data_IF_347418457809
#
_entry.id   IF_347418457809
#
_cell.length_a   1.000
_cell.length_b   1.000
_cell.length_c   1.000
_cell.angle_alpha   90.00
_cell.angle_beta   90.00
_cell.angle_gamma   90.00
#
_symmetry.space_group_name_H-M   'P 1'
#
loop_
_entity.id
_entity.type
_entity.pdbx_description
1 polymer ?
#
# COMPACT_ATOMS: atom_id res chain seq x y z
N UNK A 1 1.34 9.43 0.99
CA UNK A 1 1.59 9.90 -0.59
C UNK A 1 2.84 9.52 -1.71
N UNK A 2 4.07 9.53 -0.84
CA UNK A 2 5.42 9.25 -1.87
C UNK A 2 5.35 7.28 -1.67
N UNK A 3 4.83 7.25 -0.25
CA UNK A 3 4.69 5.67 -0.42
C UNK A 3 4.21 4.90 -2.03
N UNK A 4 2.91 5.44 -2.23
CA UNK A 4 1.93 4.74 -3.08
C UNK A 4 2.77 5.03 -4.26
N UNK A 5 2.98 6.19 -4.50
CA UNK A 5 3.96 6.68 -6.04
C UNK A 5 5.14 5.42 -6.09
N UNK A 6 5.78 5.43 -5.44
CA UNK A 6 7.28 4.61 -4.90
C UNK A 6 6.80 2.98 -5.08
N UNK A 7 5.57 2.71 -4.41
CA UNK A 7 5.11 1.23 -4.71
C UNK A 7 4.36 0.54 -6.35
N UNK A 8 3.84 1.75 -6.56
CA UNK A 8 3.56 1.84 -8.32
C UNK A 8 4.47 1.99 -9.02
N UNK A 9 5.39 2.57 -9.07
CA UNK A 9 6.85 2.34 -9.86
C UNK A 9 7.72 1.01 -9.44
N UNK A 10 7.87 0.52 -8.51
CA UNK A 10 8.22 -0.39 -8.16
C UNK A 10 7.61 -1.63 -8.50
N UNK A 11 6.44 -1.74 -8.59
CA UNK A 11 5.53 -3.14 -9.27
C UNK A 11 5.70 -3.04 -10.85
N UNK A 12 5.63 -1.84 -11.36
CA UNK A 12 5.70 -0.97 -12.87
C UNK A 12 6.80 -2.03 -13.31
N UNK A 13 7.82 -1.86 -12.41
CA UNK A 13 9.22 -2.22 -12.73
C UNK A 13 9.33 -4.26 -12.72
N UNK A 14 8.82 -4.56 -11.75
CA UNK A 14 8.04 -6.09 -12.17
C UNK A 14 7.31 -6.66 -13.11
N UNK A 15 6.46 -5.43 -13.95
CA UNK A 15 5.68 -6.44 -14.62
C UNK A 15 5.92 -7.18 -15.09
N UNK A 16 6.16 -8.39 -15.77
CA UNK A 16 6.26 -9.31 -17.04
C UNK A 16 5.22 -8.92 -18.16
N UNK A 17 4.59 -8.29 -18.21
CA UNK A 17 3.88 -8.29 -19.93
C UNK A 17 4.64 -6.96 -20.36
N UNK A 18 5.31 -7.47 -21.19
CA UNK A 18 6.05 -6.60 -21.94
C UNK A 18 5.54 -5.37 -22.54
N UNK A 19 3.52 -5.63 -22.81
CA UNK A 19 3.08 -4.05 -23.44
C UNK A 19 2.70 -3.07 -22.33
N UNK A 20 2.46 -3.83 -21.35
CA UNK A 20 2.05 -3.05 -20.00
C UNK A 20 3.56 -2.82 -19.37
N UNK A 21 4.42 -2.50 -19.47
CA UNK A 21 5.29 -2.60 -19.77
C UNK A 21 6.27 -1.16 -20.18
N UNK A 22 5.95 -1.58 -21.12
CA UNK A 22 6.60 -0.32 -22.42
C UNK A 22 5.64 0.39 -22.09
N UNK A 23 3.99 0.44 -21.47
CA UNK A 23 3.05 1.88 -21.21
C UNK A 23 3.48 2.59 -20.17
N UNK A 24 3.83 1.91 -19.51
CA UNK A 24 4.34 2.16 -17.89
C UNK A 24 5.55 2.76 -17.73
N UNK A 25 6.67 2.74 -18.56
CA UNK A 25 7.94 3.19 -19.01
C UNK A 25 7.63 4.19 -19.70
N UNK A 26 6.75 4.76 -20.71
CA UNK A 26 6.14 5.56 -21.88
C UNK A 26 5.85 6.86 -20.64
N UNK A 27 4.78 6.40 -19.80
CA UNK A 27 3.98 7.45 -19.13
C UNK A 27 4.53 6.84 -17.63
N UNK A 28 5.29 7.31 -17.00
CA UNK A 28 5.44 7.74 -15.39
C UNK A 28 4.92 8.37 -14.82
N UNK A 29 4.89 9.69 -15.45
CA UNK A 29 4.32 11.03 -15.00
C UNK A 29 2.71 10.78 -14.64
N UNK A 30 1.88 10.00 -15.35
CA UNK A 30 0.77 9.83 -15.59
C UNK A 30 0.20 8.23 -14.11
N UNK A 31 1.60 7.28 -14.00
CA UNK A 31 1.45 6.16 -13.17
C UNK A 31 2.16 7.17 -11.85
N UNK A 32 2.55 7.96 -11.44
CA UNK A 32 2.56 8.91 -10.75
C UNK A 32 1.58 9.70 -10.05
N UNK A 33 1.14 10.29 -10.43
CA UNK A 33 -0.20 11.01 -10.88
C UNK A 33 -1.31 10.12 -10.34
N UNK A 34 -1.72 8.67 -11.02
CA UNK A 34 -2.29 7.96 -10.56
C UNK A 34 -2.44 7.28 -8.78
N UNK A 35 -0.93 7.32 -8.34
CA UNK A 35 -0.64 6.98 -7.29
C UNK A 35 -1.02 7.74 -6.46
N UNK A 36 -0.93 8.95 -6.64
CA UNK A 36 -0.82 10.24 -6.10
C UNK A 36 -2.35 10.64 -5.57
N UNK A 37 -3.51 10.09 -6.59
CA UNK A 37 -4.85 11.01 -6.63
C UNK A 37 -6.04 10.61 -5.65
N UNK A 38 -5.93 9.57 -5.06
CA UNK A 38 -6.79 9.58 -3.84
C UNK A 38 -6.64 10.39 -2.79
N UNK A 39 -5.18 10.13 -2.51
CA UNK A 39 -5.02 10.83 -1.03
C UNK A 39 -5.22 12.45 -1.55
N UNK A 40 -4.71 13.05 -3.16
CA UNK A 40 -5.23 14.61 -3.04
C UNK A 40 -6.59 14.97 -3.13
N UNK A 41 -7.50 13.90 -2.56
CA UNK A 41 -8.93 14.13 -2.57
C UNK A 41 -9.19 14.59 -1.42
N UNK A 42 -8.30 14.05 -0.06
CA UNK A 42 -8.28 14.45 1.19
C UNK A 42 -8.08 16.16 1.17
N UNK A 43 -7.83 17.10 0.55
CA UNK A 43 -7.31 18.37 0.34
C UNK A 43 -8.60 19.19 -0.04
N UNK A 44 -9.33 18.37 -0.65
CA UNK A 44 -10.73 19.34 -1.38
C UNK A 44 -11.63 19.03 0.02
N UNK A 45 -12.43 19.90 0.00
CA UNK A 45 -13.79 20.40 0.70
C UNK A 45 -14.84 19.19 0.95
N UNK A 46 -14.26 18.51 0.23
CA UNK A 46 -15.59 17.14 0.34
C UNK A 46 -14.49 15.97 0.50
N UNK A 47 -13.94 15.73 1.78
CA UNK A 47 -12.75 15.02 2.05
C UNK A 47 -13.10 13.55 1.56
N UNK A 48 -14.58 12.67 1.39
CA UNK A 48 -15.21 11.71 0.67
C UNK A 48 -14.46 11.64 -0.60
N UNK A 49 -14.37 12.54 -1.79
CA UNK A 49 -13.35 12.82 -2.60
C UNK A 49 -12.52 11.82 -2.57
N UNK A 50 -11.36 11.90 -1.73
CA UNK A 50 -10.32 11.29 -1.76
C UNK A 50 -11.42 9.96 -1.46
N UNK A 51 -11.63 9.44 -0.01
CA UNK A 51 -12.15 8.05 0.46
C UNK A 51 -12.62 7.13 -0.88
N UNK A 52 -13.28 7.68 -1.52
CA UNK A 52 -13.85 6.95 -3.05
C UNK A 52 -13.33 6.82 -3.56
N UNK A 53 -12.30 7.01 -3.69
CA UNK A 53 -11.27 7.14 -4.80
C UNK A 53 -10.04 5.75 -4.88
N UNK A 54 -10.57 5.28 -3.13
CA UNK A 54 -9.49 3.87 -3.11
C UNK A 54 -10.06 2.53 -3.23
N UNK A 55 -11.16 2.67 -3.18
CA UNK A 55 -12.24 1.34 -3.05
C UNK A 55 -12.24 0.88 -4.82
N UNK A 56 -12.54 -0.49 -4.39
CA UNK A 56 -13.01 -1.22 -5.71
C UNK A 56 -14.42 -0.50 -6.92
N UNK A 57 -15.20 -0.09 -6.27
CA UNK A 57 -16.09 0.11 -7.19
C UNK A 57 -15.81 1.91 -8.35
N UNK A 58 -14.61 2.42 -7.50
CA UNK A 58 -14.18 4.00 -8.29
C UNK A 58 -13.51 3.06 -9.31
N UNK A 59 -12.23 2.10 -9.33
CA UNK A 59 -11.44 1.33 -10.45
C UNK A 59 -12.60 0.64 -11.23
N UNK A 60 -13.36 -0.03 -10.54
CA UNK A 60 -14.19 -0.51 -11.86
C UNK A 60 -15.10 -0.02 -13.01
N UNK A 61 -15.38 1.37 -12.05
CA UNK A 61 -16.19 2.88 -13.00
C UNK A 61 -14.89 3.14 -14.33
N UNK A 62 -13.66 3.49 -13.05
CA UNK A 62 -13.12 3.89 -14.14
C UNK A 62 -12.84 2.89 -15.47
N UNK A 63 -12.53 1.49 -15.22
CA UNK A 63 -12.61 0.45 -16.11
C UNK A 63 -13.61 0.70 -17.57
N UNK A 64 -14.78 0.85 -16.81
CA UNK A 64 -16.02 0.51 -17.43
C UNK A 64 -15.72 2.21 -18.36
N UNK A 65 -15.50 3.49 -18.23
CA UNK A 65 -15.35 4.84 -19.05
C UNK A 65 -14.75 4.23 -19.66
N UNK A 66 -12.92 3.42 -19.47
CA UNK A 66 -12.07 3.29 -20.16
C UNK A 66 -12.57 2.56 -21.66
N UNK A 67 -13.24 1.50 -21.11
CA UNK A 67 -13.85 0.56 -22.36
C UNK A 67 -14.66 1.22 -23.34
N UNK A 68 -15.61 2.32 -22.67
CA UNK A 68 -16.59 2.59 -23.29
C UNK A 68 -15.76 4.19 -24.14
N UNK A 69 -15.30 4.60 -23.86
CA UNK A 69 -14.03 5.41 -24.93
C UNK A 69 -12.89 5.16 -25.80
N UNK A 70 -12.12 4.38 -25.45
CA UNK A 70 -11.10 3.38 -25.79
C UNK A 70 -11.36 2.23 -26.15
N UNK A 71 -10.98 1.65 -27.34
CA UNK A 71 -11.05 0.12 -28.36
C UNK A 71 -9.69 -0.08 -28.23
N UNK A 72 -9.04 -1.03 -28.40
CA UNK A 72 -7.88 -1.81 -28.90
C UNK A 72 -7.75 -1.79 -30.93
N UNK A 73 -6.48 -1.32 -31.51
CA UNK A 73 -5.12 -0.80 -30.23
C UNK A 73 -5.33 0.47 -29.84
N UNK A 74 -4.84 0.52 -28.35
CA UNK A 74 -5.06 1.64 -27.74
C UNK A 74 -4.03 2.99 -28.20
N UNK A 75 -4.52 4.03 -28.84
CA UNK A 75 -4.22 5.18 -28.54
C UNK A 75 -3.33 5.95 -27.46
N UNK A 76 -2.22 6.86 -27.75
CA UNK A 76 -1.36 7.09 -26.69
C UNK A 76 -2.40 8.07 -25.68
N UNK A 77 -3.30 8.41 -26.10
CA UNK A 77 -3.92 9.07 -25.03
C UNK A 77 -4.48 7.77 -24.08
N UNK A 78 -5.14 6.84 -24.94
CA UNK A 78 -5.84 5.21 -23.98
C UNK A 78 -4.81 4.99 -23.17
N UNK A 79 -3.34 4.98 -23.37
CA UNK A 79 -2.29 5.04 -22.96
C UNK A 79 -1.63 5.27 -21.52
N UNK A 80 -2.41 6.58 -21.49
CA UNK A 80 -1.69 7.49 -20.78
C UNK A 80 -2.96 7.33 -19.67
N UNK A 81 -4.17 7.14 -19.61
CA UNK A 81 -5.15 6.73 -18.91
C UNK A 81 -4.84 5.27 -18.24
N UNK A 82 -4.60 4.75 -19.17
CA UNK A 82 -4.24 3.05 -18.60
C UNK A 82 -2.99 3.24 -17.45
N UNK A 83 -1.65 3.90 -17.50
CA UNK A 83 -0.81 3.93 -16.62
C UNK A 83 -1.13 5.38 -15.64
N UNK A 84 -2.21 5.87 -15.94
CA UNK A 84 -2.53 6.65 -14.63
C UNK A 84 -3.91 5.53 -13.57
N UNK A 85 -4.58 4.96 -14.48
CA UNK A 85 -5.36 3.65 -13.60
C UNK A 85 -4.24 2.44 -12.98
N UNK A 86 -3.17 2.58 -13.67
CA UNK A 86 -2.24 1.85 -12.90
C UNK A 86 -1.91 2.06 -11.27
N UNK A 87 -1.53 3.38 -11.25
CA UNK A 87 -0.85 4.40 -10.40
C UNK A 87 -2.20 4.36 -9.37
N UNK A 88 -3.11 4.70 -9.89
CA UNK A 88 -4.61 5.25 -8.96
C UNK A 88 -4.62 3.48 -7.95
N UNK A 89 -4.64 2.46 -8.67
CA UNK A 89 -5.01 1.07 -8.50
C UNK A 89 -3.45 0.08 -7.29
N UNK A 90 -2.41 0.67 -7.44
CA UNK A 90 -1.55 0.60 -6.85
C UNK A 90 -1.66 1.38 -5.51
N UNK A 91 -2.18 2.23 -5.38
CA UNK A 91 -2.10 3.19 -3.88
C UNK A 91 -3.67 2.36 -3.31
N UNK A 92 -4.75 2.03 -3.58
CA UNK A 92 -5.48 1.37 -2.81
C UNK A 92 -5.07 0.00 -2.58
N UNK A 93 -3.66 -0.71 -3.21
CA UNK A 93 -3.26 -2.18 -2.58
C UNK A 93 -1.93 -1.56 -1.58
N UNK A 94 -1.51 -0.51 -2.12
CA UNK A 94 -0.72 0.04 -1.05
C UNK A 94 -0.82 0.03 0.56
N UNK A 95 -1.87 0.75 0.14
CA UNK A 95 -2.65 0.87 1.62
C UNK A 95 -3.36 -0.47 2.31
N UNK A 96 -3.73 -1.33 1.47
CA UNK A 96 -4.20 -2.86 1.62
C UNK A 96 -3.10 -3.84 2.35
N UNK A 97 -1.75 -3.46 1.61
CA UNK A 97 -0.62 -4.34 1.74
C UNK A 97 0.11 -3.78 2.93
N UNK A 98 0.75 -2.55 3.18
CA UNK A 98 1.07 -1.82 4.40
C UNK A 98 0.40 -1.54 5.43
N UNK A 99 -1.34 -1.60 5.57
CA UNK A 99 -1.70 -1.48 6.87
C UNK A 99 -1.87 -2.94 7.51
N UNK A 100 -2.44 -3.43 6.43
CA UNK A 100 -2.49 -5.06 7.17
C UNK A 100 -1.42 -5.86 8.11
N UNK A 101 -0.28 -5.57 7.25
CA UNK A 101 1.05 -6.48 7.81
C UNK A 101 2.29 -4.81 8.37
N UNK A 102 2.83 -4.50 7.21
CA UNK A 102 3.81 -3.37 8.24
C UNK A 102 3.34 -2.41 9.02
N UNK A 103 2.11 -1.66 8.84
CA UNK A 103 1.84 -0.80 9.74
C UNK A 103 1.11 -1.13 11.23
N UNK A 104 0.61 -2.29 11.39
CA UNK A 104 0.00 -3.21 12.38
C UNK A 104 0.55 -3.65 13.06
N UNK A 105 2.70 -3.99 12.41
CA UNK A 105 3.21 -4.68 13.01
C UNK A 105 4.25 -3.81 13.76
N UNK A 106 4.34 -2.24 12.85
CA UNK A 106 5.00 -1.10 13.61
C UNK A 106 4.40 -0.66 14.88
N UNK A 107 3.01 -0.60 14.84
CA UNK A 107 2.08 -0.41 16.04
C UNK A 107 2.32 -1.13 17.10
N UNK A 108 2.95 -2.25 17.25
CA UNK A 108 3.26 -3.13 18.25
C UNK A 108 4.50 -3.05 18.94
N UNK A 109 4.91 -2.63 17.97
CA UNK A 109 6.71 -2.70 18.37
C UNK A 109 7.69 -1.32 18.23
N UNK A 110 7.00 -0.33 17.60
CA UNK A 110 7.41 1.00 18.03
C UNK A 110 6.66 1.44 19.12
N UNK A 111 5.73 1.09 19.21
CA UNK A 111 4.67 2.60 19.49
C UNK A 111 4.48 3.74 19.28
N UNK A 112 3.38 4.52 20.01
CA UNK A 112 3.79 5.96 19.76
C UNK A 112 2.16 6.05 19.07
N UNK A 113 2.19 7.46 18.97
CA UNK A 113 1.24 8.08 18.06
C UNK A 113 1.40 8.17 16.63
N UNK A 114 0.58 7.43 15.88
CA UNK A 114 0.58 6.52 14.79
C UNK A 114 -0.11 8.14 13.67
N UNK A 115 -0.42 8.73 13.91
CA UNK A 115 -1.34 9.95 13.07
C UNK A 115 -0.19 10.71 12.51
N UNK A 116 1.42 10.88 12.94
CA UNK A 116 2.25 11.04 12.52
C UNK A 116 3.42 9.74 10.95
N UNK A 117 2.82 8.62 11.70
CA UNK A 117 3.44 7.58 10.92
C UNK A 117 3.93 7.36 9.45
N UNK A 118 2.46 7.31 8.72
CA UNK A 118 2.46 7.79 7.53
C UNK A 118 3.20 8.89 6.88
N UNK A 119 3.52 9.80 7.35
CA UNK A 119 3.95 11.45 6.84
C UNK A 119 5.64 10.86 7.34
N UNK A 120 6.03 9.73 8.23
CA UNK A 120 7.50 9.26 8.66
C UNK A 120 7.95 8.44 7.51
N UNK A 121 7.07 7.29 6.56
CA UNK A 121 7.28 6.53 5.65
C UNK A 121 7.57 7.41 4.52
N UNK A 122 6.75 8.62 4.50
CA UNK A 122 7.18 9.68 2.82
C UNK A 122 8.79 10.38 3.65
N UNK A 123 9.28 11.09 4.88
CA UNK A 123 10.13 11.21 5.06
C UNK A 123 11.62 10.23 4.80
N UNK A 124 11.30 8.54 5.25
CA UNK A 124 12.34 7.55 5.03
C UNK A 124 12.31 7.27 3.55
N UNK A 125 11.06 7.45 2.82
CA UNK A 125 11.73 7.46 1.23
C UNK A 125 12.34 9.03 0.69
N UNK A 126 11.97 9.83 1.17
CA UNK A 126 12.80 11.43 0.68
C UNK A 126 13.97 10.99 0.89
N UNK A 127 14.59 10.32 1.83
CA UNK A 127 15.73 10.78 3.13
C UNK A 127 16.90 9.28 2.54
N UNK A 128 15.95 8.48 2.48
CA UNK A 128 17.09 7.11 2.45
C UNK A 128 17.17 6.26 0.66
N UNK A 129 15.99 6.83 -0.31
CA UNK A 129 15.96 6.42 -1.63
C UNK A 129 16.52 7.62 -2.72
N UNK A 130 16.76 7.45 -3.53
CA UNK A 130 17.07 8.56 -4.93
C UNK A 130 15.81 8.88 -5.76
N UNK A 131 14.77 8.31 -4.99
CA UNK A 131 13.29 8.69 -5.95
C UNK A 131 12.54 9.62 -5.07
N UNK A 132 13.08 10.80 -4.15
CA UNK A 132 11.73 11.55 -4.17
C UNK A 132 11.97 12.61 -5.47
N UNK A 133 10.48 12.44 -5.51
CA UNK A 133 9.92 13.94 -6.54
C UNK A 133 8.86 14.10 -6.35
N UNK A 134 7.93 15.39 -6.95
CA UNK A 134 6.57 15.93 -7.02
C UNK A 134 6.63 15.72 -8.36
N UNK A 135 5.50 14.84 -8.45
CA UNK A 135 5.29 15.06 -10.09
C UNK A 135 4.52 15.65 -11.04
N UNK A 136 4.93 16.29 -12.00
CA UNK A 136 4.19 17.28 -12.78
C UNK A 136 2.70 16.57 -13.06
N UNK A 137 1.64 17.26 -13.41
CA UNK A 137 0.49 17.23 -13.67
C UNK A 137 0.24 16.37 -14.66
N UNK A 138 -0.49 15.21 -14.63
CA UNK A 138 -0.54 14.03 -15.53
C UNK A 138 -1.74 13.34 -15.24
N UNK A 139 -2.89 14.37 -15.71
CA UNK A 139 -3.97 13.34 -15.04
C UNK A 139 -4.85 14.56 -15.78
N UNK A 140 -6.30 14.00 -16.29
CA UNK A 140 -7.88 14.51 -16.92
C UNK A 140 -8.83 14.32 -16.34
N UNK A 141 -8.63 15.39 -15.63
CA UNK A 141 -9.82 15.90 -14.54
C UNK A 141 -11.34 15.74 -15.19
N UNK A 142 -11.29 15.76 -16.71
CA UNK A 142 -13.00 15.95 -17.05
C UNK A 142 -13.37 13.94 -17.34
N UNK A 143 -11.68 13.37 -17.55
CA UNK A 143 -12.11 12.05 -17.49
C UNK A 143 -12.64 11.39 -15.94
N UNK A 144 -11.54 12.16 -14.70
CA UNK A 144 -11.95 11.44 -13.63
C UNK A 144 -13.23 12.24 -12.71
N UNK A 145 -13.82 12.90 -13.63
CA UNK A 145 -15.35 13.96 -13.25
C UNK A 145 -16.50 12.62 -13.70
N UNK A 146 -16.13 12.22 -14.59
CA UNK A 146 -17.06 11.16 -15.65
C UNK A 146 -17.24 9.94 -15.29
N UNK A 147 -15.41 9.56 -14.45
CA UNK A 147 -16.04 8.23 -12.99
C UNK A 147 -16.07 8.07 -12.19
N UNK A 148 -16.14 9.63 -11.32
CA UNK A 148 -17.00 9.99 -10.52
C UNK A 148 -18.81 10.49 -10.55
N UNK A 149 -19.22 10.22 -11.90
CA UNK A 149 -20.28 10.45 -12.22
C UNK A 149 -20.90 8.66 -12.31
N UNK A 150 -20.11 7.76 -12.13
CA UNK A 150 -20.35 6.22 -12.37
C UNK A 150 -20.62 5.48 -10.72
N UNK A 151 -20.01 6.13 -9.61
CA UNK A 151 -20.30 5.89 -8.60
C UNK A 151 -21.32 6.52 -7.39
N UNK A 152 -21.86 6.18 -6.76
CA UNK A 152 -22.66 7.31 -5.84
C UNK A 152 -22.18 8.64 -5.01
N UNK A 153 -21.24 9.12 -5.44
CA UNK A 153 -20.46 10.34 -5.38
C UNK A 153 -19.96 10.99 -6.77
N UNK A 154 -20.49 11.69 -6.90
CA UNK A 154 -20.35 12.49 -8.33
C UNK A 154 -19.50 13.78 -7.67
N UNK A 155 -18.38 14.00 -8.61
CA UNK A 155 -17.40 14.95 -8.10
C UNK A 155 -17.08 16.10 -9.25
N UNK A 156 -17.93 17.30 -9.47
CA UNK A 156 -16.94 18.40 -10.56
C UNK A 156 -15.89 18.25 -11.17
N UNK A 157 -15.52 18.93 -12.00
CA UNK A 157 -14.05 18.82 -12.87
C UNK A 157 -12.89 19.59 -11.70
N UNK A 158 -13.74 21.08 -11.79
CA UNK A 158 -12.84 22.19 -10.90
C UNK A 158 -12.45 21.51 -9.57
N UNK A 159 -13.13 20.98 -8.74
CA UNK A 159 -12.84 20.01 -7.37
C UNK A 159 -12.04 19.04 -7.12
N UNK A 160 -11.86 18.02 -8.68
CA UNK A 160 -10.45 17.52 -8.87
C UNK A 160 -9.56 18.09 -8.77
N UNK A 161 -9.32 19.15 -9.71
CA UNK A 161 -8.09 20.18 -10.45
C UNK A 161 -7.68 21.01 -8.54
N UNK A 162 -8.71 21.08 -8.48
CA UNK A 162 -8.57 22.05 -6.70
C UNK A 162 -7.74 21.39 -5.97
N UNK A 163 -7.84 19.76 -5.86
CA UNK A 163 -7.58 19.07 -4.86
C UNK A 163 -5.97 18.12 -5.37
N UNK A 164 -6.10 18.21 -6.64
CA UNK A 164 -4.70 17.59 -7.05
C UNK A 164 -3.82 18.67 -7.09
N UNK A 165 -3.83 19.83 -6.89
CA UNK A 165 -3.72 21.22 -7.18
C UNK A 165 -3.26 21.71 -5.87
N UNK A 166 -3.53 21.66 -4.60
CA UNK A 166 -3.45 21.91 -3.74
C UNK A 166 -2.98 20.73 -2.72
N UNK A 167 -2.82 19.61 -2.87
CA UNK A 167 -1.93 18.30 -2.40
C UNK A 167 -0.52 18.38 -3.15
N UNK A 168 -0.63 18.76 -4.67
CA UNK A 168 1.04 18.89 -4.92
C UNK A 168 1.21 20.13 -4.42
N UNK A 169 0.88 21.30 -4.22
CA UNK A 169 1.63 22.57 -3.06
C UNK A 169 1.98 22.11 -2.10
N UNK A 170 0.90 21.14 -1.30
CA UNK A 170 1.72 20.81 0.02
C UNK A 170 2.42 19.96 -0.19
N UNK A 171 2.60 18.87 -0.74
CA UNK A 171 3.69 18.17 -1.42
C UNK A 171 5.42 18.71 -1.80
N UNK A 172 4.59 19.77 -2.44
CA UNK A 172 6.19 20.78 -2.84
C UNK A 172 6.73 21.50 -1.65
N UNK A 173 6.01 22.10 -0.57
CA UNK A 173 6.30 22.71 0.41
C UNK A 173 6.73 21.94 1.40
N UNK A 174 6.18 20.31 1.65
CA UNK A 174 6.81 19.53 2.58
C UNK A 174 7.90 19.11 2.29
N UNK A 175 8.23 18.89 0.76
CA UNK A 175 8.96 18.32 -0.68
C UNK A 175 10.92 19.03 0.46
N UNK A 176 10.68 19.94 0.62
CA UNK A 176 11.95 21.01 1.15
C UNK A 176 12.25 20.42 2.56
N UNK A 177 11.34 20.12 3.60
CA UNK A 177 11.14 20.10 4.71
C UNK A 177 11.71 18.22 5.07
N UNK A 178 10.73 17.62 4.19
CA UNK A 178 10.93 15.97 4.63
C UNK A 178 12.31 15.56 4.85
N UNK A 179 13.48 15.80 4.07
CA UNK A 179 14.99 15.66 4.57
C UNK A 179 14.74 16.00 6.46
N UNK A 180 14.55 17.09 6.52
CA UNK A 180 14.38 17.51 8.08
C UNK A 180 13.82 16.63 8.82
N UNK A 181 14.24 15.80 10.03
CA UNK A 181 13.65 14.90 10.72
C UNK A 181 13.45 13.42 10.51
N UNK A 182 14.15 12.92 9.39
CA UNK A 182 14.12 11.50 8.93
C UNK A 182 14.75 10.57 10.84
N UNK A 183 15.94 11.27 11.26
CA UNK A 183 16.53 11.37 12.41
C UNK A 183 15.79 10.85 13.47
N UNK A 184 14.99 11.97 13.70
CA UNK A 184 13.99 12.01 14.45
C UNK A 184 12.89 10.76 14.26
N UNK A 185 11.79 11.17 13.31
CA UNK A 185 11.54 10.01 12.75
C UNK A 185 12.03 8.57 12.90
N UNK A 186 13.14 8.22 12.83
CA UNK A 186 13.94 7.31 12.95
C UNK A 186 14.17 6.39 14.15
N UNK A 187 14.27 7.68 15.51
CA UNK A 187 14.25 7.26 16.68
C UNK A 187 13.11 7.14 17.48
N UNK A 188 11.98 7.50 16.67
CA UNK A 188 10.40 6.96 16.95
C UNK A 188 9.93 6.07 16.40
N UNK A 189 10.15 5.82 15.32
CA UNK A 189 9.91 4.71 14.41
C UNK A 189 11.00 3.58 14.07
N UNK A 190 11.94 3.02 14.87
CA UNK A 190 13.39 2.77 14.39
C UNK A 190 13.02 1.58 13.44
N UNK A 191 12.17 0.35 14.10
CA UNK A 191 11.90 -0.97 13.38
C UNK A 191 11.21 -0.50 11.91
N UNK A 192 10.37 0.03 12.30
CA UNK A 192 9.80 0.26 10.70
C UNK A 192 10.70 1.15 9.41
N UNK A 193 11.39 1.93 9.90
CA UNK A 193 12.69 2.55 9.14
C UNK A 193 13.32 1.51 8.88
N UNK A 194 13.81 0.11 9.53
CA UNK A 194 14.81 -0.54 9.13
C UNK A 194 14.01 -1.66 8.22
N UNK A 195 12.76 -1.99 8.42
CA UNK A 195 11.46 -2.97 7.81
C UNK A 195 11.32 -2.85 6.55
N UNK A 196 10.96 -0.88 6.44
CA UNK A 196 9.81 -0.35 5.23
C UNK A 196 10.51 -1.14 3.92
N UNK A 197 11.51 -0.98 3.71
CA UNK A 197 12.10 -1.55 2.67
C UNK A 197 13.04 -2.71 2.42
N UNK A 198 12.71 -3.38 3.33
CA UNK A 198 13.49 -4.77 4.15
C UNK A 198 12.55 -5.68 2.94
N UNK A 199 13.26 -6.51 1.76
CA UNK A 199 12.18 -7.58 0.87
C UNK A 199 11.40 -8.76 1.95
N UNK A 200 12.29 -9.11 3.21
CA UNK A 200 11.50 -10.07 3.75
C UNK A 200 10.34 -9.82 4.63
N UNK A 201 10.52 -8.44 4.74
CA UNK A 201 8.91 -8.10 6.13
C UNK A 201 7.87 -7.96 4.91
N UNK A 202 6.80 -8.95 5.88
CA UNK A 202 5.41 -8.84 5.48
C UNK A 202 4.67 -6.78 5.26
N UNK A 203 4.15 -6.85 4.15
CA UNK A 203 3.80 -5.48 3.69
C UNK A 203 4.94 -3.88 3.86
N UNK A 204 6.31 -4.92 3.81
CA UNK A 204 6.89 -3.80 3.25
C UNK A 204 6.74 -3.60 1.72
N UNK A 205 7.72 -2.33 1.46
CA UNK A 205 7.57 -2.03 -0.22
C UNK A 205 7.53 -2.87 -1.08
N UNK A 206 8.59 -3.47 -1.17
CA UNK A 206 9.48 -4.75 -2.07
C UNK A 206 8.15 -5.68 -2.16
N UNK A 207 7.44 -6.38 -0.74
CA UNK A 207 6.52 -7.38 -0.70
C UNK A 207 5.42 -6.57 -1.49
N UNK A 208 4.81 -5.32 -0.66
CA UNK A 208 3.41 -4.91 -1.53
C UNK A 208 3.49 -4.31 -3.32
N UNK A 209 4.69 -4.33 -3.65
CA UNK A 209 4.86 -3.99 -4.97
C UNK A 209 4.23 -5.28 -5.88
N UNK A 210 5.26 -6.68 -5.31
CA UNK A 210 4.84 -7.89 -5.73
C UNK A 210 3.52 -8.19 -5.99
N UNK A 211 2.53 -8.08 -4.72
CA UNK A 211 1.08 -7.99 -4.76
C UNK A 211 0.64 -6.69 -5.99
N UNK A 212 0.73 -5.20 -6.28
CA UNK A 212 0.33 -4.56 -7.00
C UNK A 212 1.05 -4.97 -8.47
N UNK A 213 1.98 -5.93 -8.62
CA UNK A 213 1.72 -6.27 -9.98
C UNK A 213 1.15 -7.55 -10.07
N UNK A 214 0.58 -8.19 -9.69
CA UNK A 214 -0.18 -8.83 -9.28
C UNK A 214 -1.70 -8.22 -9.78
N UNK A 215 -1.97 -7.48 -9.11
CA UNK A 215 -3.26 -6.63 -9.55
C UNK A 215 -3.23 -5.74 -10.59
N UNK A 216 -1.96 -5.44 -11.33
CA UNK A 216 -1.95 -5.05 -12.95
C UNK A 216 -2.01 -5.49 -13.74
N UNK A 217 -2.06 -6.99 -13.73
CA UNK A 217 -2.18 -8.38 -14.76
C UNK A 217 -3.69 -8.21 -14.41
N UNK A 218 -4.34 -8.46 -13.46
CA UNK A 218 -5.76 -9.23 -13.28
C UNK A 218 -6.56 -7.07 -13.89
N UNK A 219 -6.00 -6.35 -14.22
CA UNK A 219 -6.56 -5.25 -14.45
C UNK A 219 -6.59 -4.76 -15.92
N UNK A 220 -5.66 -5.40 -16.49
CA UNK A 220 -5.34 -5.45 -17.61
C UNK A 220 -6.10 -6.75 -18.39
N UNK A 221 -6.38 -7.40 -17.51
CA UNK A 221 -7.73 -8.75 -18.17
C UNK A 221 -8.89 -7.79 -18.14
N UNK A 222 -9.23 -7.48 -17.58
CA UNK A 222 -10.77 -6.45 -17.08
C UNK A 222 -10.79 -5.75 -18.28
N UNK A 223 -9.94 -4.61 -18.48
CA UNK A 223 -10.07 -3.81 -19.51
C UNK A 223 -9.98 -4.48 -20.58
N UNK A 224 -9.24 -6.01 -21.15
CA UNK A 224 -10.01 -6.55 -21.91
C UNK A 224 -10.83 -7.38 -21.78
N UNK A 225 -11.51 -7.01 -21.25
CA UNK A 225 -12.87 -7.80 -21.64
C UNK A 225 -12.85 -8.94 -21.19
N UNK A 226 -11.63 -9.85 -20.21
CA UNK A 226 -11.87 -11.13 -19.15
C UNK A 226 -12.84 -10.28 -18.12
N UNK A 227 -13.28 -11.75 -18.29
CA UNK A 227 -14.09 -11.87 -16.70
C UNK A 227 -14.04 -12.71 -15.82
N UNK A 228 -12.98 -13.71 -16.24
CA UNK A 228 -12.57 -14.80 -15.14
C UNK A 228 -11.81 -14.01 -14.17
N UNK A 229 -12.01 -15.03 -12.80
CA UNK A 229 -11.59 -14.86 -11.79
C UNK A 229 -10.80 -15.87 -11.50
N UNK A 230 -10.00 -16.51 -12.45
CA UNK A 230 -9.02 -17.18 -12.52
C UNK A 230 -7.80 -17.05 -11.80
N UNK A 231 -7.79 -15.52 -11.77
CA UNK A 231 -6.37 -14.89 -11.10
C UNK A 231 -6.79 -14.15 -10.18
N UNK A 232 -8.08 -14.47 -9.41
CA UNK A 232 -8.58 -13.34 -9.02
C UNK A 232 -7.71 -12.99 -7.60
N UNK A 233 -6.75 -14.21 -6.68
CA UNK A 233 -5.87 -14.16 -5.47
C UNK A 233 -4.48 -13.94 -6.75
N UNK A 234 -4.06 -12.22 -6.50
CA UNK A 234 -3.30 -11.63 -6.97
C UNK A 234 -2.05 -11.58 -5.79
N UNK A 235 -1.68 -11.98 -4.31
CA UNK A 235 -0.93 -11.91 -3.84
C UNK A 235 -1.17 -12.59 -2.52
N UNK A 236 -0.43 -13.23 -1.21
CA UNK A 236 -0.22 -13.27 -0.13
C UNK A 236 0.75 -12.80 0.93
N UNK A 237 0.26 -12.81 2.39
CA UNK A 237 1.18 -13.24 3.05
C UNK A 237 0.98 -14.30 4.20
N UNK A 238 1.94 -15.09 4.15
CA UNK A 238 3.24 -15.46 3.80
C UNK A 238 2.94 -15.93 2.73
N UNK A 239 4.24 -14.99 1.67
CA UNK A 239 3.92 -15.87 -0.09
C UNK A 239 5.24 -17.26 0.02
N UNK A 240 5.49 -17.63 -1.68
CA UNK A 240 6.12 -18.64 -1.53
C UNK A 240 7.71 -18.76 -1.14
N UNK A 241 7.91 -17.32 -1.16
CA UNK A 241 9.38 -17.01 -1.15
C UNK A 241 9.41 -16.86 1.00
N UNK A 242 8.42 -16.95 1.76
CA UNK A 242 8.69 -16.42 3.16
C UNK A 242 7.90 -17.30 4.20
N UNK A 243 8.01 -17.56 4.87
CA UNK A 243 7.87 -18.41 6.23
C UNK A 243 7.21 -16.84 6.74
N UNK A 244 6.07 -17.67 7.88
CA UNK A 244 5.42 -16.93 9.08
C UNK A 244 6.22 -16.78 10.03
N UNK A 245 6.14 -14.98 10.22
CA UNK A 245 7.66 -14.37 10.86
C UNK A 245 7.42 -14.74 12.83
N UNK A 246 6.33 -15.14 13.04
CA UNK A 246 5.99 -15.92 14.30
C UNK A 246 4.74 -16.94 14.13
N UNK A 247 4.67 -17.77 15.47
CA UNK A 247 3.59 -18.26 15.32
C UNK A 247 2.09 -18.10 15.97
N UNK A 248 2.32 -16.31 16.83
CA UNK A 248 1.25 -15.82 17.67
C UNK A 248 0.60 -15.52 16.37
N UNK A 249 -0.86 -15.34 16.47
CA UNK A 249 -1.55 -15.06 15.51
C UNK A 249 -2.43 -14.16 16.11
N UNK A 250 -1.93 -14.02 17.06
CA UNK A 250 -2.23 -12.30 17.61
C UNK A 250 -1.72 -11.08 16.96
N UNK A 251 -0.28 -11.49 16.51
CA UNK A 251 0.92 -10.71 16.22
C UNK A 251 0.14 -10.17 14.14
N UNK A 252 0.28 -9.52 13.46
CA UNK A 252 -0.39 -9.12 12.20
C UNK A 252 0.59 -9.75 11.62
N UNK A 253 1.97 -10.28 11.74
CA UNK A 253 2.82 -10.75 10.99
C UNK A 253 2.86 -12.58 11.27
N UNK A 254 2.00 -12.90 12.13
CA UNK A 254 1.45 -14.30 12.30
C UNK A 254 -0.30 -14.91 11.78
N UNK A 255 -0.52 -13.84 11.19
CA UNK A 255 -1.90 -14.30 9.83
C UNK A 255 -1.23 -15.02 8.92
N UNK A 256 -2.35 -15.42 8.29
CA UNK A 256 -2.42 -15.05 6.44
C UNK A 256 -3.12 -13.72 6.03
N UNK A 257 -2.47 -13.26 5.40
CA UNK A 257 -3.54 -12.91 4.74
C UNK A 257 -3.23 -12.81 2.99
N UNK A 258 -4.56 -12.38 2.51
CA UNK A 258 -4.87 -12.79 0.79
C UNK A 258 -5.18 -11.48 0.79
N UNK A 259 -4.62 -11.25 -0.98
CA UNK A 259 -5.07 -10.18 -1.60
C UNK A 259 -5.39 -10.45 -2.50
N UNK A 260 -6.51 -9.84 -3.05
CA UNK A 260 -7.64 -10.17 -4.28
C UNK A 260 -7.66 -8.77 -5.44
N UNK A 261 -7.48 -9.37 -6.98
CA UNK A 261 -7.40 -8.67 -7.80
C UNK A 261 -8.78 -7.79 -8.25
N UNK A 262 -9.67 -8.09 -7.13
CA UNK A 262 -11.15 -7.42 -7.47
C UNK A 262 -11.99 -7.43 -5.77
N UNK A 263 -12.29 -6.55 -5.55
CA UNK A 263 -13.17 -6.62 -4.61
C UNK A 263 -13.64 -7.83 -4.85
N UNK A 264 -14.33 -8.40 -3.50
CA UNK A 264 -15.20 -9.04 -3.33
C UNK A 264 -16.95 -9.17 -2.87
N UNK A 265 -17.67 -9.73 -3.03
CA UNK A 265 -19.21 -10.30 -2.94
C UNK A 265 -18.71 -11.05 -1.39
N UNK A 266 -19.28 -9.36 -0.07
CA UNK A 266 -19.10 -10.24 1.41
C UNK A 266 -19.85 -11.57 1.88
N UNK A 267 -20.86 -11.61 0.91
CA UNK A 267 -21.55 -12.84 0.78
C UNK A 267 -21.35 -14.08 0.99
N UNK A 268 -19.92 -13.66 0.07
CA UNK A 268 -19.70 -15.34 -0.68
C UNK A 268 -18.27 -15.84 0.15
N UNK A 269 -18.13 -14.82 1.12
CA UNK A 269 -16.33 -15.08 1.92
C UNK A 269 -16.68 -16.43 2.74
N UNK A 270 -17.79 -16.10 3.41
CA UNK A 270 -17.98 -17.35 4.65
C UNK A 270 -17.51 -18.43 4.87
N UNK A 271 -17.78 -19.59 4.48
CA UNK A 271 -17.28 -20.82 4.20
C UNK A 271 -16.25 -21.07 3.23
N UNK A 272 -15.93 -19.97 2.70
CA UNK A 272 -15.00 -20.08 1.41
C UNK A 272 -13.48 -20.14 1.45
N UNK A 273 -12.58 -19.97 2.82
CA UNK A 273 -11.95 -20.07 3.09
C UNK A 273 -11.36 -21.40 4.04
N UNK A 274 -10.93 -22.00 3.64
CA UNK A 274 -10.58 -23.42 4.55
C UNK A 274 -8.37 -23.70 4.91
N UNK A 275 -8.57 -23.53 5.69
CA UNK A 275 -6.46 -23.96 5.84
C UNK A 275 -6.75 -25.31 6.66
N UNK A 276 -6.05 -26.25 5.99
CA UNK A 276 -5.60 -27.61 6.49
C UNK A 276 -3.92 -27.73 6.54
N UNK A 277 -3.60 -28.17 8.17
CA UNK A 277 -2.19 -28.92 7.91
C UNK A 277 -2.08 -29.71 7.01
N UNK A 278 -0.41 -30.34 6.82
CA UNK A 278 0.11 -31.38 6.04
C UNK A 278 -0.21 -33.02 5.96
N UNK A 279 -1.18 -33.25 7.28
CA UNK A 279 -2.01 -34.11 7.24
C UNK A 279 -3.62 -34.04 6.50
N UNK A 280 -3.65 -32.86 6.16
CA UNK A 280 -5.06 -32.67 5.52
C UNK A 280 -6.25 -32.34 6.80
N UNK A 281 -5.91 -32.35 8.05
CA UNK A 281 -7.05 -31.85 9.18
C UNK A 281 -6.76 -30.28 8.72
N UNK A 282 -8.39 -29.98 8.60
CA UNK A 282 -8.52 -28.30 9.10
C UNK A 282 -8.32 -28.10 10.36
N UNK A 283 -7.62 -26.65 9.92
CA UNK A 283 -6.92 -26.01 11.48
C UNK A 283 -8.32 -24.83 11.50
N UNK A 284 -8.56 -24.79 12.29
CA UNK A 284 -9.79 -23.63 13.06
C UNK A 284 -9.30 -22.03 12.77
N UNK A 285 -9.91 -21.44 12.05
CA UNK A 285 -9.57 -19.61 12.21
C UNK A 285 -10.52 -18.93 11.62
N UNK A 286 -10.58 -18.27 12.00
CA UNK A 286 -11.08 -16.91 11.88
C UNK A 286 -10.92 -16.39 10.26
N UNK A 287 -11.66 -16.16 9.50
CA UNK A 287 -11.56 -15.32 8.17
C UNK A 287 -12.76 -14.20 8.55
N UNK A 288 -11.68 -12.62 7.89
CA UNK A 288 -12.71 -11.44 7.97
C UNK A 288 -11.73 -10.93 6.75
N UNK A 289 -12.71 -9.99 6.26
CA UNK A 289 -12.40 -8.56 5.68
C UNK A 289 -11.46 -7.20 6.74
N UNK A 290 -10.59 -7.49 5.86
CA UNK A 290 -9.66 -6.54 6.68
C UNK A 290 -10.49 -5.01 6.74
N UNK A 291 -9.95 -4.37 8.02
CA UNK A 291 -10.81 -2.90 8.59
C UNK A 291 -12.07 -3.39 8.26
N UNK A 292 -12.98 -4.71 8.23
CA UNK A 292 -14.40 -4.53 8.10
C UNK A 292 -14.90 -4.55 6.90
N UNK A 293 -14.05 -3.38 5.81
CA UNK A 293 -14.17 -3.45 4.37
C UNK A 293 -15.58 -3.63 3.88
N UNK A 294 -16.27 -2.99 3.21
CA UNK A 294 -17.47 -2.96 2.75
C UNK A 294 -17.67 -3.50 1.07
N UNK A 295 -15.92 -3.41 0.58
CA UNK A 295 -16.13 -3.94 -1.00
C UNK A 295 -14.67 -4.84 -0.70
N UNK A 296 -14.08 -5.87 -0.03
CA UNK A 296 -13.18 -6.41 0.99
C UNK A 296 -12.85 -6.54 -0.34
N UNK A 297 -11.03 -6.94 -0.86
CA UNK A 297 -10.57 -7.15 -1.80
C UNK A 297 -9.40 -7.80 -0.75
N UNK A 298 -9.01 -7.46 0.70
CA UNK A 298 -8.04 -8.22 1.52
C UNK A 298 -8.94 -9.05 2.59
N UNK A 299 -8.80 -10.40 2.62
CA UNK A 299 -8.90 -10.82 3.85
C UNK A 299 -7.48 -11.57 4.51
N UNK A 300 -8.37 -11.54 6.23
CA UNK A 300 -7.14 -11.77 7.20
C UNK A 300 -7.69 -13.52 7.49
N UNK A 301 -6.75 -14.61 8.12
CA UNK A 301 -7.28 -15.56 8.28
C UNK A 301 -6.62 -15.65 9.59
N UNK A 302 -7.01 -15.74 10.71
CA UNK A 302 -6.36 -15.91 11.91
C UNK A 302 -6.91 -17.39 12.70
N UNK A 303 -6.01 -18.39 12.94
CA UNK A 303 -6.30 -19.56 13.28
C UNK A 303 -6.60 -19.21 14.99
N UNK A 304 -7.49 -20.29 15.45
CA UNK A 304 -7.72 -19.92 16.93
C UNK A 304 -7.19 -20.38 17.49
N UNK A 305 -6.38 -20.53 17.19
CA UNK A 305 -5.09 -21.45 18.14
C UNK A 305 -3.64 -21.01 17.94
N UNK A 306 -2.32 -20.86 18.31
CA UNK A 306 -1.06 -21.40 17.99
C UNK A 306 -0.77 -21.76 16.43
N UNK A 307 -0.19 -21.34 15.86
CA UNK A 307 0.32 -22.22 14.91
C UNK A 307 1.34 -23.50 15.29
N UNK A 308 1.50 -24.39 14.47
CA UNK A 308 2.43 -25.59 14.80
C UNK A 308 3.77 -24.99 14.26
N UNK A 309 5.51 -25.22 14.86
CA UNK A 309 6.35 -25.00 14.10
C UNK A 309 7.07 -26.13 13.05
N UNK A 310 7.47 -25.42 12.42
CA UNK A 310 8.34 -26.41 10.94
C UNK A 310 6.84 -27.01 10.53
N UNK A 311 5.82 -26.34 10.55
CA UNK A 311 4.47 -26.96 10.05
C UNK A 311 3.94 -26.58 8.36
N UNK A 312 3.87 -27.24 7.36
CA UNK A 312 2.96 -26.86 5.80
C UNK A 312 1.71 -26.79 5.93
N UNK A 313 0.75 -25.86 6.01
CA UNK A 313 -0.26 -25.59 5.58
C UNK A 313 -0.53 -24.86 4.14
N UNK A 314 -1.85 -25.96 3.94
CA UNK A 314 -2.57 -25.27 2.70
C UNK A 314 -3.87 -24.14 3.13
N UNK A 315 -4.12 -22.98 2.18
CA UNK A 315 -5.14 -22.29 2.40
C UNK A 315 -5.93 -22.47 1.09
N UNK A 316 -7.44 -22.64 1.50
CA UNK A 316 -8.19 -23.38 0.07
C UNK A 316 -8.91 -22.29 0.22
N UNK A 317 -9.68 -21.17 -1.43
CA UNK A 317 -10.14 -20.67 -1.25
C UNK A 317 -11.32 -21.38 -2.23
N UNK A 318 -12.40 -21.15 -2.09
CA UNK A 318 -13.30 -21.98 -2.84
C UNK A 318 -13.62 -21.02 -3.80
N UNK A 319 -14.05 -21.87 -4.51
CA UNK A 319 -14.78 -21.67 -6.33
C UNK A 319 -15.84 -20.18 -5.98
N UNK A 320 -16.62 -20.85 -4.89
CA UNK A 320 -17.99 -20.31 -4.89
C UNK A 320 -17.58 -19.06 -4.14
N UNK A 321 -16.46 -18.47 -4.11
CA UNK A 321 -16.23 -16.93 -3.87
C UNK A 321 -16.56 -16.54 -4.66
N UNK A 322 -17.28 -14.80 -4.88
CA UNK A 322 -17.49 -14.27 -5.85
C UNK A 322 -17.15 -13.02 -5.84
N UNK A 323 -16.25 -12.37 -6.96
CA UNK A 323 -16.46 -10.66 -6.70
C UNK A 323 -17.32 -10.28 -6.90
N UNK A 324 -17.17 -8.72 -6.99
CA UNK A 324 -19.04 -7.70 -6.49
C UNK A 324 -19.16 -7.84 -7.96
N UNK A 325 -19.04 -8.17 -8.82
CA UNK A 325 -19.44 -7.94 -10.53
C UNK A 325 -20.31 -9.65 -10.55
N UNK A 326 -20.47 -10.76 -9.92
CA UNK A 326 -20.74 -11.58 -9.30
C UNK A 326 -19.76 -13.05 -10.08
N UNK A 327 -18.67 -13.14 -10.48
CA UNK A 327 -17.44 -13.58 -11.17
C UNK A 327 -16.96 -14.19 -9.90
N UNK A 328 -16.99 -16.09 -10.25
CA UNK A 328 -16.36 -16.77 -9.59
C UNK A 328 -14.91 -17.63 -10.61
N UNK A 329 -14.54 -18.11 -9.26
CA UNK A 329 -13.08 -19.27 -10.18
C UNK A 329 -13.82 -20.14 -10.40
N UNK A 330 -12.83 -20.56 -11.91
CA UNK A 330 -13.11 -22.04 -12.46
C UNK A 330 -13.36 -23.03 -11.29
N UNK A 331 -12.09 -23.22 -10.68
CA UNK A 331 -11.54 -24.11 -9.69
C UNK A 331 -11.42 -23.28 -8.34
N UNK A 332 -11.24 -23.83 -6.96
CA UNK A 332 -10.69 -23.84 -6.00
C UNK A 332 -8.89 -23.25 -6.14
N UNK A 333 -8.93 -21.90 -5.31
CA UNK A 333 -7.48 -21.62 -5.28
C UNK A 333 -6.72 -22.15 -4.12
N UNK A 334 -5.62 -22.59 -4.64
CA UNK A 334 -4.58 -23.05 -3.24
C UNK A 334 -3.52 -21.97 -3.59
N UNK A 335 -2.88 -21.81 -1.93
CA UNK A 335 -1.69 -21.62 -1.64
C UNK A 335 -1.01 -22.36 -0.25
N UNK A 336 -0.01 -22.85 -0.22
CA UNK A 336 1.17 -23.27 0.44
C UNK A 336 2.10 -22.43 1.32
N UNK A 337 2.10 -22.68 2.71
CA UNK A 337 2.94 -21.93 3.36
C UNK A 337 3.55 -22.59 4.26
N UNK A 338 4.81 -22.35 4.95
CA UNK A 338 5.06 -22.66 6.10
C UNK A 338 5.32 -22.14 6.91
N UNK A 339 5.45 -22.52 8.42
CA UNK A 339 5.39 -21.47 9.44
C UNK A 339 6.92 -22.22 10.12
N UNK A 340 7.59 -20.90 11.07
CA UNK A 340 9.31 -21.30 11.27
C UNK A 340 9.18 -22.27 12.52
N UNK A 341 10.62 -22.61 12.74
CA UNK A 341 10.80 -22.91 14.05
C UNK A 341 11.67 -22.15 14.84
N UNK A 342 10.79 -22.06 16.23
CA UNK A 342 11.29 -20.81 16.94
C UNK A 342 11.93 -21.64 17.96
N UNK A 343 13.70 -20.93 18.25
CA UNK A 343 14.83 -20.99 18.96
C UNK A 343 13.97 -21.75 20.37
N UNK A 344 13.42 -20.99 20.92
CA UNK A 344 12.60 -21.36 22.44
C UNK A 344 11.03 -21.98 21.69
N UNK A 345 9.99 -22.59 22.99
CA UNK A 345 8.84 -22.55 22.71
C UNK A 345 7.73 -21.62 23.21
N UNK A 346 7.73 -21.28 22.41
CA UNK A 346 6.50 -19.67 22.19
C UNK A 346 7.41 -19.18 21.77
N UNK A 347 8.43 -18.53 21.61
CA UNK A 347 9.32 -17.30 21.14
C UNK A 347 9.15 -17.20 19.69
N UNK A 348 9.53 -15.80 19.34
CA UNK A 348 9.46 -15.61 18.07
C UNK A 348 10.65 -16.39 16.94
N UNK A 349 10.11 -16.28 15.48
CA UNK A 349 10.76 -16.61 14.70
C UNK A 349 12.17 -16.16 15.07
N UNK A 350 13.03 -16.84 14.66
CA UNK A 350 14.99 -16.28 14.49
C UNK A 350 14.40 -15.63 13.52
N UNK A 351 15.64 -14.80 12.80
CA UNK A 351 15.51 -14.19 11.68
C UNK A 351 15.76 -15.25 10.35
N UNK A 352 14.79 -15.09 8.96
CA UNK A 352 15.25 -15.74 8.00
C UNK A 352 16.25 -16.49 7.86
N UNK A 353 16.50 -17.52 7.70
CA UNK A 353 17.27 -18.02 7.68
C UNK A 353 17.81 -18.65 5.66
N UNK A 354 16.23 -18.10 5.12
CA UNK A 354 16.45 -17.79 3.64
C UNK A 354 17.05 -17.36 3.24
N UNK A 355 17.38 -16.83 1.56
CA UNK A 355 18.03 -15.71 1.30
C UNK A 355 16.78 -14.66 1.02
N UNK A 356 17.17 -13.46 0.96
CA UNK A 356 16.03 -12.80 1.07
C UNK A 356 15.76 -12.81 -0.48
N UNK A 357 14.15 -12.67 -0.86
CA UNK A 357 13.65 -12.19 -2.55
C UNK A 357 14.13 -11.27 -2.69
N UNK A 358 14.85 -11.54 -4.00
CA UNK A 358 15.42 -10.70 -5.01
C UNK A 358 14.30 -9.12 -5.02
N UNK A 359 15.22 -7.65 -4.25
CA UNK A 359 14.36 -6.65 -3.87
C UNK A 359 13.92 -6.18 -5.21
N UNK A 360 12.47 -6.59 -6.21
CA UNK A 360 11.84 -6.49 -6.57
C UNK A 360 12.23 -4.56 -7.23
N UNK A 361 11.63 -4.03 -6.46
CA UNK A 361 12.21 -2.78 -6.42
C UNK A 361 14.00 -2.89 -7.39
N UNK A 362 14.03 -2.39 -8.26
CA UNK A 362 15.49 -2.25 -8.90
C UNK A 362 16.15 -1.38 -8.15
N UNK A 363 17.56 -1.08 -8.35
CA UNK A 363 18.40 -0.12 -7.85
C UNK A 363 18.45 0.89 -9.10
N UNK A 364 17.33 2.18 -9.06
CA UNK A 364 17.11 3.19 -10.01
C UNK A 364 18.56 3.47 -10.21
N UNK A 365 18.77 4.10 -12.01
CA UNK A 365 19.30 4.80 -12.14
C UNK A 365 18.63 6.53 -11.92
N UNK A 366 20.00 7.21 -11.14
CA UNK A 366 19.64 8.87 -10.95
C UNK A 366 18.80 9.88 -11.76
N UNK A 367 17.78 9.56 -12.62
CA UNK A 367 17.23 9.73 -13.84
C UNK A 367 15.85 10.87 -13.25
N UNK A 368 15.88 10.49 -11.88
CA UNK A 368 14.55 10.78 -11.03
C UNK A 368 15.18 12.27 -10.43
N UNK A 369 14.95 13.82 -10.25
CA UNK A 369 15.84 14.20 -9.91
C UNK A 369 16.16 14.29 -8.43
N UNK A 370 17.69 14.11 -8.34
CA UNK A 370 17.78 14.36 -6.57
C UNK A 370 17.43 15.64 -6.71
N UNK A 371 18.10 16.20 -5.16
CA UNK A 371 17.86 17.70 -4.71
C UNK A 371 18.52 18.30 -5.60
N UNK A 372 18.04 19.99 -6.07
CA UNK A 372 19.10 20.63 -7.13
C UNK A 372 20.61 21.15 -5.76
N UNK A 373 21.25 20.58 -6.54
CA UNK A 373 22.89 20.79 -5.96
C UNK A 373 23.48 19.68 -4.78
N UNK A 374 22.71 18.32 -5.20
CA UNK A 374 23.57 17.52 -4.53
C UNK A 374 24.06 16.38 -5.41
N UNK A 375 25.30 16.06 -5.84
CA UNK A 375 25.74 14.72 -6.31
C UNK A 375 25.65 13.60 -5.89
N UNK A 376 25.41 12.54 -6.20
CA UNK A 376 24.71 11.13 -5.22
C UNK A 376 26.47 11.12 -4.45
N UNK A 377 26.08 10.66 -2.96
CA UNK A 377 27.33 10.73 -2.06
C UNK A 377 27.55 8.86 -2.15
N UNK A 378 28.64 8.35 -1.51
CA UNK A 378 28.57 7.01 -1.72
C UNK A 378 27.47 6.32 -0.33
N UNK A 379 27.64 5.44 -0.54
CA UNK A 379 26.48 4.45 0.41
C UNK A 379 27.53 4.50 1.39
N UNK A 380 26.79 4.84 2.74
CA UNK A 380 27.51 4.84 3.76
C UNK A 380 27.23 3.29 4.77
N UNK A 381 28.23 2.75 5.24
CA UNK A 381 28.40 1.62 5.70
C UNK A 381 26.85 1.15 6.78
N UNK A 382 26.41 0.21 7.24
CA UNK A 382 25.43 -0.06 8.26
C UNK A 382 25.41 0.03 9.63
N UNK A 383 25.18 1.09 10.08
CA UNK A 383 25.35 1.05 11.44
C UNK A 383 24.72 -0.29 12.65
N UNK A 384 25.32 -0.71 13.12
CA UNK A 384 25.27 -2.16 13.87
C UNK A 384 23.68 -1.60 14.83
N UNK A 385 22.49 -2.20 14.61
CA UNK A 385 21.04 -2.19 15.43
C UNK A 385 21.04 -2.91 16.58
N UNK A 386 21.50 -2.72 18.35
CA UNK A 386 21.80 -3.24 19.12
C UNK A 386 20.15 -3.53 19.46
N UNK A 387 20.26 -4.84 20.75
CA UNK A 387 19.00 -5.83 20.74
C UNK A 387 18.05 -5.13 20.91
N UNK A 388 16.64 -5.46 21.49
CA UNK A 388 15.51 -4.92 20.97
C UNK A 388 15.08 -4.73 22.75
N UNK A 389 14.52 -3.82 23.34
CA UNK A 389 13.86 -3.37 24.86
C UNK A 389 12.16 -4.93 24.84
N UNK A 390 12.17 -4.70 25.97
CA UNK A 390 10.54 -5.47 25.96
C UNK A 390 9.42 -4.76 26.39
N UNK A 391 8.88 -5.57 25.66
CA UNK A 391 7.50 -4.79 25.40
C UNK A 391 6.28 -4.73 27.15
N UNK A 392 5.78 -3.89 27.54
CA UNK A 392 4.94 -3.75 28.75
C UNK A 392 3.47 -3.31 27.53
N UNK A 393 2.36 -4.13 28.00
CA UNK A 393 0.75 -3.87 28.43
C UNK A 393 0.02 -2.66 27.54
N UNK A 394 -0.27 -3.32 26.89
CA UNK A 394 -1.67 -2.28 25.61
C UNK A 394 -2.94 -1.98 26.18
N UNK A 395 -3.37 -0.70 25.79
CA UNK A 395 -4.70 0.04 26.46
C UNK A 395 -5.50 0.01 24.68
N UNK A 396 -6.93 -0.45 24.26
CA UNK A 396 -7.04 -0.14 22.86
C UNK A 396 -8.21 0.58 22.97
N UNK A 397 -7.36 1.81 22.00
CA UNK A 397 -8.96 2.36 21.50
C UNK A 397 -8.01 3.77 20.20
N UNK A 398 -8.52 3.17 19.37
CA UNK A 398 -8.89 4.20 18.22
C UNK A 398 -8.70 4.28 16.57
N UNK A 399 -9.76 3.81 15.93
CA UNK A 399 -9.74 3.38 14.74
C UNK A 399 -10.42 4.77 13.89
N UNK A 400 -9.76 5.09 12.90
CA UNK A 400 -9.77 5.90 11.94
C UNK A 400 -11.79 6.29 12.00
N UNK A 401 -12.19 7.35 12.81
CA UNK A 401 -13.60 7.73 12.71
C UNK A 401 -13.59 9.15 13.09
N UNK A 402 -13.72 9.78 11.97
CA UNK A 402 -13.83 11.27 11.75
C UNK A 402 -14.92 11.54 12.79
N UNK A 403 -14.72 11.89 13.82
CA UNK A 403 -15.68 12.70 14.58
C UNK A 403 -15.74 13.82 13.60
N UNK A 404 -17.07 14.52 13.42
CA UNK A 404 -17.41 15.78 12.68
C UNK A 404 -16.47 17.43 13.51
N UNK A 405 -16.01 17.65 13.15
CA UNK A 405 -15.60 19.01 14.36
C UNK A 405 -16.42 20.14 13.79
N UNK A 406 -17.48 20.78 14.45
CA UNK A 406 -17.45 21.88 14.58
C UNK A 406 -16.34 23.02 14.11
N UNK A 407 -16.72 24.11 13.55
CA UNK A 407 -15.80 24.71 12.48
C UNK A 407 -15.03 25.59 14.34
N UNK A 408 -13.95 25.08 14.25
CA UNK A 408 -13.11 25.49 14.98
C UNK A 408 -11.73 26.38 14.50
N UNK A 409 -11.34 27.32 15.03
CA UNK A 409 -10.52 28.59 13.66
C UNK A 409 -9.10 28.10 13.52
N UNK A 410 -8.70 26.34 13.46
CA UNK A 410 -7.34 26.14 13.83
C UNK A 410 -6.88 25.95 12.19
N UNK A 411 -7.46 26.08 11.21
CA UNK A 411 -7.33 25.34 9.58
C UNK A 411 -6.25 26.25 9.15
N UNK A 412 -6.21 27.66 10.01
CA UNK A 412 -5.33 28.76 9.68
C UNK A 412 -3.69 28.80 10.45
N UNK A 413 -3.43 27.96 11.13
CA UNK A 413 -2.49 28.42 12.49
C UNK A 413 -1.38 27.54 11.28
N UNK A 414 -1.14 26.89 10.54
CA UNK A 414 -0.22 25.91 9.29
C UNK A 414 0.44 26.81 8.50
N UNK A 415 0.40 27.95 8.26
CA UNK A 415 0.86 28.78 7.49
C UNK A 415 1.49 29.30 8.46
N UNK A 416 1.84 29.30 9.74
CA UNK A 416 2.59 30.44 10.67
C UNK A 416 4.03 30.05 11.12
N UNK A 417 4.58 28.62 10.47
CA UNK A 417 5.30 27.65 11.42
C UNK A 417 6.99 28.13 11.07
N UNK A 418 7.35 28.98 10.02
CA UNK A 418 8.64 29.41 9.40
C UNK A 418 9.43 30.37 9.93
N UNK A 419 8.51 31.41 10.24
CA UNK A 419 9.02 32.48 10.80
C UNK A 419 9.19 32.41 12.52
N UNK A 420 9.00 31.47 13.59
CA UNK A 420 9.52 31.36 14.67
C UNK A 420 11.16 30.90 15.19
N UNK A 421 11.51 30.16 14.27
CA UNK A 421 12.77 29.49 14.58
C UNK A 421 13.71 30.12 13.94
N UNK A 422 13.82 31.09 12.84
CA UNK A 422 14.62 32.59 12.44
C UNK A 422 14.87 33.34 13.00
N UNK A 423 13.95 33.86 14.26
CA UNK A 423 13.83 34.86 15.27
C UNK A 423 14.64 34.79 16.75
N UNK A 424 14.67 33.36 16.79
CA UNK A 424 15.05 33.03 17.91
C UNK A 424 17.09 32.59 18.05
N UNK A 425 17.55 33.11 17.01
CA UNK A 425 19.08 32.64 16.61
C UNK A 425 19.85 33.82 16.36
N UNK A 426 18.80 35.43 16.51
CA UNK A 426 19.44 36.71 16.44
C UNK A 426 20.01 37.37 17.94
N UNK A 427 19.29 36.55 18.71
CA UNK A 427 19.59 37.12 20.39
C UNK A 427 20.59 36.78 20.96
N UNK A 428 21.68 36.33 20.78
CA UNK A 428 22.36 35.66 21.28
C UNK A 428 23.61 36.28 20.64
N UNK A 429 23.21 37.00 20.02
CA UNK A 429 25.08 38.03 20.08
C UNK A 429 24.78 39.49 19.96
N UNK A 430 24.97 40.30 21.23
CA UNK A 430 24.80 41.45 21.47
C UNK A 430 24.84 41.55 22.77
#
# INVERSE_FOLDING_TARGET
>A
MQGHIYMAQCAAEQTTDPRLRAVLDAHPMHLANGGYFPDSGYTARDHDQGEVAHWEPFVQAYIQVFRERYKPPFTPEASQHLAFLMGLAAHGITDSTFDSLLYARAEQVDGGDFDSFDLSMDVFIAHDKPRYFVPEYAYDAQYLSAVFGRVPHPVPTENITQAMTTARTGLSAVAGLLYAGANDYGKRYPWARAHVFEPRTGGSYPHGAAVVAGYYRELMKRLEGDTSADGLLIGTYPDEHRRLATLDPTRADGRVVLFFGHGLDRASIGESVVVTDGAGAVVPAKVAPFRGSTYPNVLTVTPTSKWQPSTRYTVRVAKTVRTLNGASPTKDLELTFETCAPKTPGGDCGEPDYPAPASACPKLDASFKTRPGQEPEAPAEPADAGPPPAANGTNPSSGCAVASPEPSLGALAWLGLPLALAWRKRRRAS
#
